data_IF_674765894276
#
_entry.id   IF_674765894276
#
_cell.length_a   1.000
_cell.length_b   1.000
_cell.length_c   1.000
_cell.angle_alpha   90.00
_cell.angle_beta   90.00
_cell.angle_gamma   90.00
#
_symmetry.space_group_name_H-M   'P 1'
#
loop_
_entity.id
_entity.type
_entity.pdbx_description
1 polymer ?
#
# COMPACT_ATOMS: atom_id res chain seq x y z
N UNK A 1 5.41 12.72 -23.36
CA UNK A 1 6.30 12.06 -22.04
C UNK A 1 6.87 12.77 -21.26
N UNK A 2 7.11 12.32 -20.28
CA UNK A 2 7.36 13.38 -18.78
C UNK A 2 6.58 12.99 -17.70
N UNK A 3 6.57 11.97 -17.27
CA UNK A 3 6.26 11.81 -15.46
C UNK A 3 7.12 10.57 -15.19
N UNK A 4 8.53 10.86 -14.93
CA UNK A 4 9.11 9.73 -14.39
C UNK A 4 8.59 9.69 -13.38
N UNK A 5 9.01 8.76 -12.82
CA UNK A 5 8.68 8.04 -11.41
C UNK A 5 9.81 8.67 -10.84
N UNK A 6 9.58 9.07 -9.55
CA UNK A 6 10.31 9.67 -8.38
C UNK A 6 11.37 8.63 -7.91
N UNK A 7 12.75 8.66 -8.52
CA UNK A 7 13.68 7.58 -8.26
C UNK A 7 14.56 8.10 -7.01
N UNK A 8 14.23 7.75 -5.96
CA UNK A 8 15.31 7.89 -5.29
C UNK A 8 16.68 7.48 -5.42
N UNK A 9 17.65 8.30 -4.96
CA UNK A 9 18.87 7.56 -6.03
C UNK A 9 19.74 7.59 -4.25
N UNK A 10 19.97 6.26 -4.34
CA UNK A 10 20.39 5.98 -3.13
C UNK A 10 21.36 4.44 -3.36
N UNK A 11 22.75 4.60 -2.70
CA UNK A 11 23.50 3.18 -3.13
C UNK A 11 22.95 1.84 -2.34
N UNK A 12 21.90 2.22 -1.92
CA UNK A 12 20.77 0.96 -1.22
C UNK A 12 19.65 0.83 -1.84
N UNK A 13 19.46 -0.64 -2.37
CA UNK A 13 18.09 -1.11 -2.85
C UNK A 13 17.30 -0.71 -1.73
N UNK A 14 15.58 -0.26 -2.41
CA UNK A 14 14.64 0.57 -1.63
C UNK A 14 14.53 -0.57 -0.37
N UNK A 15 14.12 -1.88 -0.65
CA UNK A 15 13.80 -2.68 0.18
C UNK A 15 14.61 -3.23 1.28
N UNK A 16 15.99 -2.76 1.30
CA UNK A 16 17.13 -2.31 2.31
C UNK A 16 16.91 -1.87 3.03
N UNK A 17 16.11 -0.36 2.93
CA UNK A 17 15.98 0.63 3.45
C UNK A 17 14.59 -0.07 4.36
N UNK A 18 13.79 -0.36 3.80
CA UNK A 18 12.26 -1.04 4.16
C UNK A 18 12.54 -0.92 5.22
N UNK A 19 13.35 -2.39 5.28
CA UNK A 19 14.06 -4.09 6.20
C UNK A 19 14.41 -2.79 7.58
N UNK A 20 15.49 -1.94 7.13
CA UNK A 20 16.30 -1.16 8.19
C UNK A 20 15.30 -0.10 8.84
N UNK A 21 13.93 0.74 8.44
CA UNK A 21 13.27 1.18 8.80
C UNK A 21 12.13 0.47 9.38
N UNK A 22 12.13 -0.74 9.40
CA UNK A 22 11.08 -1.60 10.08
C UNK A 22 11.59 -2.04 11.58
N UNK A 23 13.03 -2.08 11.38
CA UNK A 23 13.69 -2.20 12.59
C UNK A 23 13.84 -1.83 13.81
N UNK A 24 13.76 -0.26 12.97
CA UNK A 24 13.81 0.98 14.17
C UNK A 24 12.09 1.49 14.80
N UNK A 25 11.58 0.37 14.33
CA UNK A 25 10.20 0.56 14.79
C UNK A 25 9.32 1.91 14.68
N UNK A 26 9.73 2.09 12.87
CA UNK A 26 9.20 3.51 12.18
C UNK A 26 8.18 3.61 12.42
N UNK A 27 7.47 4.56 12.36
CA UNK A 27 5.92 5.22 12.04
C UNK A 27 5.42 4.71 10.54
N UNK A 28 4.26 3.88 10.70
CA UNK A 28 3.83 3.59 9.19
C UNK A 28 3.52 3.93 7.95
N UNK A 29 3.43 5.63 8.12
CA UNK A 29 2.93 6.62 8.02
C UNK A 29 4.81 7.08 6.63
N UNK A 30 5.75 6.57 7.68
CA UNK A 30 6.99 7.09 6.74
C UNK A 30 7.32 5.47 5.69
N UNK A 31 6.77 4.66 6.36
CA UNK A 31 7.35 3.38 5.42
C UNK A 31 6.22 3.61 3.96
N UNK A 32 5.15 3.86 4.68
CA UNK A 32 3.92 4.14 3.19
C UNK A 32 4.82 5.37 1.81
N UNK A 33 5.69 6.10 2.33
CA UNK A 33 6.12 6.91 1.58
C UNK A 33 7.38 6.39 1.26
N UNK A 34 8.14 5.44 1.17
CA UNK A 34 9.27 5.01 0.95
C UNK A 34 8.57 3.44 -0.20
N UNK A 35 7.72 3.06 0.60
CA UNK A 35 6.85 1.76 -0.70
C UNK A 35 6.39 2.53 -1.76
N UNK A 36 6.70 3.47 -1.75
CA UNK A 36 6.35 4.64 -3.43
C UNK A 36 7.11 4.35 -3.93
N UNK A 37 8.40 4.20 -3.23
CA UNK A 37 9.82 4.08 -4.82
C UNK A 37 10.32 2.59 -5.19
N UNK A 38 9.15 1.40 -4.83
CA UNK A 38 8.92 -0.30 -5.00
C UNK A 38 8.45 -0.13 -6.43
N UNK A 39 9.00 -0.35 -7.26
CA UNK A 39 8.77 0.11 -8.99
C UNK A 39 7.69 -1.05 -8.98
N UNK A 40 7.72 -2.15 -8.99
CA UNK A 40 6.65 -3.46 -9.30
C UNK A 40 5.53 -3.08 -8.40
N UNK A 41 4.46 -2.96 -8.69
CA UNK A 41 3.01 -2.70 -7.85
C UNK A 41 2.86 -4.21 -7.24
N UNK A 42 2.79 -5.25 -7.54
CA UNK A 42 2.92 -6.48 -7.14
C UNK A 42 3.63 -7.02 -5.77
N UNK A 43 5.08 -6.64 -5.96
CA UNK A 43 6.06 -6.60 -4.92
C UNK A 43 5.82 -5.04 -3.61
N UNK A 44 5.41 -4.55 -3.96
CA UNK A 44 5.12 -3.06 -3.28
C UNK A 44 3.63 -3.53 -2.54
N UNK A 45 3.04 -3.99 -3.49
CA UNK A 45 1.47 -4.95 -2.17
C UNK A 45 1.56 -5.56 -1.34
N UNK A 46 3.28 -7.01 -1.56
CA UNK A 46 3.24 -7.56 -0.37
C UNK A 46 4.18 -6.75 0.76
N UNK A 47 5.30 -6.24 -0.12
CA UNK A 47 6.17 -5.20 1.20
C UNK A 47 4.92 -4.44 2.17
N UNK A 48 3.68 -3.66 1.69
CA UNK A 48 2.84 -3.21 2.20
C UNK A 48 1.84 -4.64 3.10
N UNK A 49 1.39 -4.85 2.95
CA UNK A 49 1.00 -6.23 3.62
C UNK A 49 2.13 -6.55 4.94
N UNK A 50 3.33 -7.57 4.76
CA UNK A 50 4.22 -7.27 5.77
C UNK A 50 4.68 -6.92 6.64
N UNK A 51 4.59 -5.26 6.38
CA UNK A 51 5.03 -4.37 6.46
C UNK A 51 3.59 -4.11 7.67
N UNK A 52 2.79 -4.17 7.71
CA UNK A 52 1.55 -3.04 8.34
C UNK A 52 1.18 -2.38 7.70
N UNK A 53 1.15 -1.84 6.34
CA UNK A 53 0.92 -0.43 6.01
C UNK A 53 -0.31 -0.69 5.18
N UNK A 54 -1.31 -0.49 5.90
CA UNK A 54 -3.11 -0.97 5.46
C UNK A 54 -3.45 0.17 4.49
N UNK A 55 -2.92 1.75 4.56
CA UNK A 55 -3.01 2.47 3.58
C UNK A 55 -2.85 2.07 2.18
N UNK A 56 -1.29 1.65 2.13
CA UNK A 56 -0.57 1.08 0.96
C UNK A 56 -1.54 0.30 0.12
N UNK A 57 -1.81 -0.84 1.23
CA UNK A 57 -2.43 -1.77 0.48
C UNK A 57 -4.09 -1.40 0.04
N UNK A 58 -4.65 -0.69 0.64
CA UNK A 58 -6.26 -0.56 0.06
C UNK A 58 -6.12 0.67 -1.36
N UNK A 59 -4.72 1.54 -1.05
CA UNK A 59 -4.67 2.42 -2.09
C UNK A 59 -4.03 1.81 -3.41
N UNK A 60 -3.59 0.02 -3.42
CA UNK A 60 -3.24 -0.85 -4.80
C UNK A 60 -4.40 -0.77 -4.63
N UNK A 61 -5.07 -1.97 -4.10
CA UNK A 61 -6.72 -2.95 -4.54
C UNK A 61 -7.64 -1.95 -5.19
N UNK A 62 -8.07 -1.22 -4.81
CA UNK A 62 -8.32 0.21 -5.17
C UNK A 62 -8.08 1.06 -7.12
N UNK A 63 -6.65 0.91 -7.02
CA UNK A 63 -6.47 1.46 -8.03
C UNK A 63 -6.25 0.07 -8.98
N UNK A 64 -6.30 -0.80 -8.55
CA UNK A 64 -6.10 -2.21 -9.42
C UNK A 64 -7.49 -2.77 -9.78
N UNK A 65 -8.44 -2.07 -8.68
CA UNK A 65 -10.06 -2.39 -8.92
C UNK A 65 -10.48 -4.05 -8.50
N UNK A 66 -9.45 -4.50 -7.68
CA UNK A 66 -9.55 -5.96 -7.02
C UNK A 66 -10.39 -5.60 -6.18
N UNK A 67 -11.92 -5.40 -6.20
CA UNK A 67 -13.46 -5.97 -5.31
C UNK A 67 -12.62 -6.67 -4.67
N UNK A 68 -12.66 -8.63 -4.72
CA UNK A 68 -12.49 -9.33 -3.62
C UNK A 68 -11.34 -9.25 -2.85
N UNK A 69 -10.19 -8.95 -3.14
CA UNK A 69 -8.90 -9.16 -2.42
C UNK A 69 -9.09 -8.07 -1.87
N UNK A 70 -9.80 -6.63 -1.59
CA UNK A 70 -9.71 -5.76 -0.88
C UNK A 70 -11.34 -6.14 0.20
N UNK A 71 -12.51 -6.91 -0.17
CA UNK A 71 -12.93 -7.18 0.57
C UNK A 71 -12.59 -8.14 1.56
N UNK A 72 -11.85 -9.31 1.16
CA UNK A 72 -10.75 -10.21 2.00
C UNK A 72 -10.19 -8.98 2.85
N UNK A 73 -9.18 -8.45 2.74
CA UNK A 73 -8.32 -7.37 3.06
C UNK A 73 -9.20 -6.85 4.54
N UNK A 74 -10.39 -6.28 4.26
CA UNK A 74 -11.11 -5.16 5.35
C UNK A 74 -11.76 -6.29 6.25
N UNK A 75 -11.77 -7.27 6.12
CA UNK A 75 -12.41 -8.53 6.88
C UNK A 75 -11.52 -9.03 7.94
N UNK A 76 -10.12 -8.90 7.64
CA UNK A 76 -8.72 -9.21 8.52
C UNK A 76 -8.54 -7.80 9.04
N UNK A 77 -8.95 -6.61 9.09
CA UNK A 77 -8.86 -5.69 9.75
C UNK A 77 -9.22 -5.59 11.31
N UNK A 78 -8.87 -5.00 12.30
CA UNK A 78 -9.79 -4.42 13.27
C UNK A 78 -10.65 -3.39 12.56
N UNK A 79 -11.94 -3.85 13.25
CA UNK A 79 -13.00 -3.54 13.13
C UNK A 79 -13.16 -1.84 13.59
N UNK A 80 -13.71 -1.03 12.86
CA UNK A 80 -13.57 0.70 13.33
C UNK A 80 -12.19 1.35 13.61
N UNK A 81 -11.59 0.30 12.90
CA UNK A 81 -10.26 1.20 12.75
C UNK A 81 -10.17 2.15 11.32
N UNK A 82 -9.24 2.94 11.34
CA UNK A 82 -9.30 3.78 10.24
C UNK A 82 -8.73 2.95 9.30
N UNK A 83 -7.99 2.18 9.39
CA UNK A 83 -7.56 1.31 8.14
C UNK A 83 -9.08 0.44 7.54
N UNK A 84 -10.44 0.61 8.30
CA UNK A 84 -11.05 -0.30 7.91
C UNK A 84 -12.23 0.67 7.36
N UNK A 85 -12.24 1.51 8.13
CA UNK A 85 -13.39 2.68 7.34
C UNK A 85 -12.82 3.54 5.77
N UNK A 86 -11.23 3.48 5.95
CA UNK A 86 -10.55 3.46 4.50
C UNK A 86 -11.18 2.54 3.45
N UNK A 87 -10.79 1.36 3.76
CA UNK A 87 -11.40 -0.01 3.03
C UNK A 87 -12.70 0.30 2.46
N UNK A 88 -14.06 0.47 3.73
CA UNK A 88 -14.94 0.82 3.48
C UNK A 88 -15.37 1.96 2.60
N UNK A 89 -14.70 2.90 2.95
CA UNK A 89 -14.90 4.00 1.56
C UNK A 89 -14.14 3.53 0.20
N UNK A 90 -13.24 3.14 0.34
CA UNK A 90 -12.82 2.56 -1.08
C UNK A 90 -13.74 1.61 -2.02
N UNK A 91 -14.04 0.66 -1.25
CA UNK A 91 -15.50 -0.45 -1.24
C UNK A 91 -16.56 0.59 -1.93
N UNK A 92 -16.85 1.90 -1.43
CA UNK A 92 -18.24 2.20 -1.85
C UNK A 92 -17.97 3.53 -2.46
N UNK A 93 -16.26 3.69 -3.26
CA UNK A 93 -16.28 5.46 -4.27
C UNK A 93 -17.18 4.42 -5.30
N UNK A 94 -17.58 5.25 -6.31
CA UNK A 94 -18.57 5.53 -7.13
C UNK A 94 -17.39 5.57 -8.77
N UNK A 95 -15.93 5.92 -8.28
CA UNK A 95 -15.01 6.07 -9.28
C UNK A 95 -14.27 5.15 -9.36
N UNK A 96 -13.94 4.35 -8.86
CA UNK A 96 -13.43 2.85 -9.25
C UNK A 96 -14.13 2.03 -10.20
N UNK A 97 -13.15 1.61 -11.31
CA UNK A 97 -13.66 0.52 -12.20
C UNK A 97 -13.40 -0.86 -11.21
N UNK A 98 -14.06 -1.56 -10.96
CA UNK A 98 -13.70 -2.78 -10.28
C UNK A 98 -14.10 -3.63 -11.33
N UNK A 99 -12.90 -4.76 -11.32
CA UNK A 99 -12.94 -5.83 -12.24
C UNK A 99 -13.88 -6.83 -12.17
N UNK A 100 -14.03 -7.07 -13.29
CA UNK A 100 -15.54 -7.97 -13.60
C UNK A 100 -15.22 -9.42 -12.96
#
# INVERSE_FOLDING_TARGET
>A
GWLGSQKLQTCLPIEEILKILQKGETPTAVLDKFLKYVDSVERRLQLAKSLGCPKTVIEILGTQGDRTSLLEYRDNLVPQSEAYFLAERTLSSPTIRWKS
#
